data_IF_302434846306
#
_entry.id   IF_302434846306
#
_cell.length_a   1.000
_cell.length_b   1.000
_cell.length_c   1.000
_cell.angle_alpha   90.00
_cell.angle_beta   90.00
_cell.angle_gamma   90.00
#
_symmetry.space_group_name_H-M   'P 1'
#
loop_
_entity.id
_entity.type
_entity.pdbx_description
1 polymer ?
#
# COMPACT_ATOMS: atom_id res chain seq x y z
N UNK A 1 2.99 10.61 3.88
CA UNK A 1 2.94 9.42 2.82
C UNK A 1 4.63 8.41 2.64
N UNK A 2 5.66 8.97 3.52
CA UNK A 2 6.41 8.82 3.67
C UNK A 2 6.65 7.85 5.04
N UNK A 3 5.98 8.32 5.84
CA UNK A 3 5.52 8.13 7.65
C UNK A 3 4.69 7.44 7.40
N UNK A 4 4.02 6.81 6.93
CA UNK A 4 3.15 5.47 6.84
C UNK A 4 4.06 4.17 5.99
N UNK A 5 4.71 4.82 5.27
CA UNK A 5 5.57 3.22 4.43
C UNK A 5 6.75 3.16 5.36
N UNK A 6 7.14 3.96 6.10
CA UNK A 6 8.71 4.05 7.45
C UNK A 6 8.05 3.22 8.53
N UNK A 7 6.81 3.64 9.15
CA UNK A 7 6.16 2.74 10.09
C UNK A 7 5.64 1.25 9.69
N UNK A 8 5.20 1.21 8.24
CA UNK A 8 4.82 -0.22 7.71
C UNK A 8 6.20 -1.21 7.87
N UNK A 9 7.37 -0.41 7.43
CA UNK A 9 8.85 -1.49 7.98
C UNK A 9 9.54 -1.32 9.10
N UNK A 10 9.03 -0.03 9.98
CA UNK A 10 9.67 -0.56 11.72
C UNK A 10 8.64 -1.77 12.42
N UNK A 11 7.70 -1.97 12.20
CA UNK A 11 6.65 -2.60 12.60
C UNK A 11 6.62 -3.99 11.88
N UNK A 12 7.76 -4.45 10.65
CA UNK A 12 7.80 -5.58 10.28
C UNK A 12 6.72 -6.05 9.28
N UNK A 13 5.99 -5.11 8.88
CA UNK A 13 4.97 -5.98 7.82
C UNK A 13 6.05 -6.31 6.69
N UNK A 14 6.84 -6.24 6.12
CA UNK A 14 7.18 -6.35 4.82
C UNK A 14 6.31 -6.14 3.78
N UNK A 15 5.52 -4.71 3.33
CA UNK A 15 5.22 -4.27 2.10
C UNK A 15 6.43 -4.03 1.03
N UNK A 16 6.54 -5.18 0.30
CA UNK A 16 7.29 -5.19 -1.17
C UNK A 16 6.61 -4.44 -2.11
N UNK A 17 6.55 -3.26 -2.90
CA UNK A 17 6.03 -2.34 -3.63
C UNK A 17 6.85 -3.07 -5.05
N UNK A 18 7.91 -3.68 -5.24
CA UNK A 18 8.31 -4.26 -6.38
C UNK A 18 8.54 -5.23 -6.50
N UNK A 19 7.88 -6.59 -6.01
CA UNK A 19 6.94 -7.55 -6.45
C UNK A 19 6.00 -8.08 -6.39
N UNK A 20 5.55 -8.91 -7.14
CA UNK A 20 4.08 -9.42 -7.33
C UNK A 20 4.54 -11.02 -5.85
N UNK A 21 3.09 -11.11 -5.15
CA UNK A 21 3.19 -11.57 -4.29
C UNK A 21 3.31 -13.72 -4.12
N UNK A 22 3.03 -13.76 -5.22
CA UNK A 22 2.93 -15.33 -5.52
C UNK A 22 4.22 -15.58 -5.90
N UNK A 23 4.71 -14.94 -7.32
CA UNK A 23 5.64 -15.08 -8.13
C UNK A 23 6.68 -14.60 -8.13
N UNK A 24 7.11 -13.47 -7.04
CA UNK A 24 8.06 -12.93 -6.93
C UNK A 24 8.15 -12.10 -8.00
N UNK A 25 8.01 -11.86 -9.34
CA UNK A 25 8.07 -11.09 -10.75
C UNK A 25 8.00 -9.65 -9.85
N UNK A 26 8.79 -8.87 -10.85
CA UNK A 26 8.88 -7.33 -10.57
C UNK A 26 7.34 -6.89 -11.01
N UNK A 27 7.15 -5.90 -10.68
CA UNK A 27 6.02 -5.02 -11.03
C UNK A 27 6.43 -4.54 -12.36
N UNK A 28 5.64 -4.77 -13.18
CA UNK A 28 5.24 -3.88 -14.31
C UNK A 28 5.07 -2.41 -14.92
N UNK A 29 5.35 -1.38 -14.97
CA UNK A 29 5.14 -0.22 -14.50
C UNK A 29 3.94 0.20 -15.64
N UNK A 30 3.48 -0.44 -16.83
CA UNK A 30 2.05 -0.62 -17.30
C UNK A 30 0.86 -1.73 -16.86
N UNK A 31 1.62 -2.65 -15.60
CA UNK A 31 0.44 -3.47 -14.80
C UNK A 31 -0.28 -3.01 -14.32
N UNK A 32 -1.37 -3.60 -14.19
CA UNK A 32 -2.51 -3.37 -12.88
C UNK A 32 -2.57 -4.25 -11.63
N UNK A 33 -2.52 -3.85 -10.49
CA UNK A 33 -2.56 -4.77 -9.25
C UNK A 33 -3.73 -5.16 -8.29
N UNK A 34 -3.58 -5.82 -7.15
CA UNK A 34 -4.76 -5.56 -6.33
C UNK A 34 -3.90 -5.31 -5.18
N UNK A 35 -3.74 -4.80 -4.01
CA UNK A 35 -2.96 -5.03 -3.05
C UNK A 35 -4.13 -6.08 -2.00
N UNK A 36 -3.44 -7.11 -1.45
CA UNK A 36 -4.19 -8.13 -0.06
C UNK A 36 -3.09 -8.03 1.09
N UNK A 37 -3.79 -7.47 2.03
CA UNK A 37 -3.00 -7.39 2.86
C UNK A 37 -2.71 -8.78 3.17
N UNK A 38 -1.05 -9.27 3.94
CA UNK A 38 -1.37 -10.05 4.59
C UNK A 38 -0.37 -11.39 3.20
N UNK A 39 -1.10 -11.21 2.09
CA UNK A 39 -0.41 -11.90 0.68
C UNK A 39 0.58 -11.08 0.00
N UNK A 40 0.39 -9.43 -0.07
CA UNK A 40 1.03 -8.48 -1.13
C UNK A 40 0.69 -8.18 -2.38
N UNK A 41 0.84 -8.00 -3.22
CA UNK A 41 0.30 -7.28 -4.84
C UNK A 41 0.18 -8.60 -5.31
N UNK A 42 -1.19 -8.34 -6.28
CA UNK A 42 -1.63 -9.55 -7.11
C UNK A 42 -1.76 -9.04 -8.45
N UNK A 43 -1.60 -9.37 -9.52
CA UNK A 43 -1.99 -9.20 -10.75
C UNK A 43 -3.51 -8.66 -11.43
N UNK A 44 -3.86 -7.78 -11.64
CA UNK A 44 -5.69 -7.67 -11.79
C UNK A 44 -6.06 -6.86 -13.03
N UNK A 45 -6.96 -6.70 -13.38
CA UNK A 45 -7.10 -6.07 -14.88
C UNK A 45 -7.16 -5.06 -14.16
N UNK A 46 -7.08 -3.94 -15.45
CA UNK A 46 -7.02 -2.22 -15.34
C UNK A 46 -8.78 -1.47 -15.09
N UNK A 47 -9.69 -2.63 -15.24
CA UNK A 47 -10.82 -2.35 -15.06
C UNK A 47 -11.51 -3.03 -13.52
N UNK A 48 -10.56 -3.55 -13.06
CA UNK A 48 -10.69 -3.94 -11.70
C UNK A 48 -10.92 -2.27 -10.60
N UNK A 49 -12.34 -2.68 -9.91
CA UNK A 49 -12.16 -2.20 -8.83
C UNK A 49 -11.42 -1.71 -8.01
N UNK A 50 -10.60 -0.93 -8.04
CA UNK A 50 -9.52 -0.94 -6.86
C UNK A 50 -8.18 -1.07 -7.60
N UNK A 51 -7.95 -1.61 -8.69
CA UNK A 51 -6.44 -1.48 -9.50
C UNK A 51 -5.68 -0.75 -9.33
N UNK A 52 -4.76 -0.85 -8.47
CA UNK A 52 -3.32 0.01 -9.03
C UNK A 52 -2.70 0.28 -9.86
N UNK A 53 -1.69 1.14 -10.66
CA UNK A 53 -0.85 1.08 -10.87
C UNK A 53 0.50 0.34 -10.92
N UNK A 54 1.01 0.15 -11.84
CA UNK A 54 2.06 -0.70 -11.71
C UNK A 54 3.38 0.75 -11.57
N UNK A 55 3.13 1.51 -12.07
CA UNK A 55 3.93 2.57 -11.99
C UNK A 55 3.57 3.32 -11.06
N UNK A 56 2.61 3.47 -10.19
CA UNK A 56 2.64 4.29 -9.10
C UNK A 56 3.15 3.68 -7.93
N UNK A 57 2.91 2.12 -8.08
CA UNK A 57 3.45 1.11 -6.83
C UNK A 57 5.32 1.56 -6.95
N UNK A 58 5.46 1.38 -8.10
CA UNK A 58 7.17 1.76 -8.48
C UNK A 58 7.34 3.32 -7.75
N UNK A 59 6.48 3.98 -8.37
CA UNK A 59 6.86 5.49 -7.61
C UNK A 59 6.39 5.68 -6.18
N UNK A 60 5.77 4.68 -5.18
CA UNK A 60 5.68 4.59 -4.42
C UNK A 60 7.19 4.30 -3.73
N UNK A 61 7.27 2.86 -3.82
CA UNK A 61 8.98 2.21 -3.97
C UNK A 61 10.08 3.23 -3.45
N UNK A 62 9.97 4.37 -4.40
CA UNK A 62 11.18 5.03 -4.82
C UNK A 62 10.61 6.33 -4.40
N UNK A 63 9.96 6.78 -3.35
CA UNK A 63 9.38 7.76 -3.17
C UNK A 63 9.22 9.19 -4.11
N UNK A 64 9.01 8.77 -5.36
CA UNK A 64 8.33 9.97 -6.12
C UNK A 64 7.55 10.55 -7.01
N UNK A 65 6.59 9.96 -6.06
CA UNK A 65 5.03 10.70 -5.78
C UNK A 65 5.25 11.77 -6.14
N UNK A 66 4.70 12.05 -7.94
CA UNK A 66 4.03 13.62 -8.35
C UNK A 66 2.97 13.98 -8.98
N UNK A 67 2.42 12.75 -9.30
CA UNK A 67 0.80 12.42 -9.88
C UNK A 67 -0.16 12.40 -9.06
N UNK A 68 -1.32 12.83 -9.32
CA UNK A 68 -2.72 12.76 -8.30
C UNK A 68 -3.16 10.89 -8.71
N UNK A 69 -3.02 10.19 -9.44
CA UNK A 69 -3.34 9.17 -9.33
C UNK A 69 -1.89 7.96 -8.82
N UNK A 70 -1.04 8.81 -8.71
CA UNK A 70 -0.04 7.86 -7.52
C UNK A 70 -0.15 7.97 -6.39
N UNK A 71 -0.71 9.64 -6.22
CA UNK A 71 -0.85 10.14 -4.34
C UNK A 71 -2.42 8.98 -4.12
N UNK A 72 -3.35 8.96 -5.24
CA UNK A 72 -4.34 8.00 -4.99
C UNK A 72 -4.28 6.73 -4.72
N UNK A 73 -3.28 6.21 -5.68
CA UNK A 73 -3.16 4.87 -5.61
C UNK A 73 -2.54 4.27 -4.04
N UNK A 74 -1.23 5.00 -3.96
CA UNK A 74 -0.53 5.45 -2.45
C UNK A 74 -1.44 5.15 -1.79
N UNK A 75 -2.15 6.25 -1.62
CA UNK A 75 -3.16 6.44 -0.51
C UNK A 75 -3.62 4.65 0.27
N UNK A 76 -4.41 4.07 -0.92
CA UNK A 76 -5.23 2.91 -0.80
C UNK A 76 -4.53 1.83 -0.22
N UNK A 77 -2.91 1.54 -0.67
CA UNK A 77 -2.23 0.73 -0.50
C UNK A 77 -2.18 1.01 1.22
N UNK A 78 -1.32 2.33 1.40
CA UNK A 78 -1.00 2.30 2.71
C UNK A 78 -2.10 2.04 3.87
N UNK A 79 -3.27 2.90 3.39
CA UNK A 79 -4.44 2.73 4.36
C UNK A 79 -4.89 1.17 5.02
N UNK A 80 -4.61 0.34 3.60
CA UNK A 80 -5.35 -1.28 3.73
C UNK A 80 -4.34 -1.38 4.22
N UNK A 81 -3.13 -1.53 4.17
CA UNK A 81 -1.74 -2.01 5.26
C UNK A 81 -2.29 -2.17 6.09
N UNK A 82 -2.25 -0.40 6.57
CA UNK A 82 -2.00 0.21 8.04
C UNK A 82 -3.24 -0.59 8.70
N UNK A 83 -4.60 -0.56 7.93
CA UNK A 83 -5.76 -1.59 8.83
C UNK A 83 -5.85 -2.77 8.67
N UNK A 84 -4.84 -3.71 8.12
CA UNK A 84 -4.62 -5.06 8.48
C UNK A 84 -3.62 -5.38 9.43
N UNK A 85 -2.89 -4.40 9.58
CA UNK A 85 -1.67 -4.56 11.24
C UNK A 85 -2.54 -4.03 12.41
N UNK A 86 -3.59 -3.38 12.49
CA UNK A 86 -4.63 -3.11 13.14
C UNK A 86 -5.57 -3.66 13.63
N UNK A 87 -6.16 -5.05 12.92
CA UNK A 87 -6.69 -6.04 12.95
C UNK A 87 -5.95 -7.29 13.52
N UNK A 88 -4.61 -7.46 12.77
CA UNK A 88 -4.16 -8.67 13.86
C UNK A 88 -3.48 -8.42 15.33
N UNK A 89 -3.37 -7.00 15.18
CA UNK A 89 -3.14 -6.66 16.69
C UNK A 89 -4.34 -6.20 17.41
N UNK A 90 -5.22 -6.88 18.14
CA UNK A 90 -6.01 -6.68 19.16
C UNK A 90 -5.93 -5.39 19.87
N UNK A 91 -6.91 -4.22 19.31
CA UNK A 91 -7.31 -3.43 20.13
C UNK A 91 -6.85 -2.93 21.22
N UNK A 92 -5.48 -2.18 21.20
CA UNK A 92 -5.14 -1.60 21.98
C UNK A 92 -5.15 0.09 22.06
N UNK A 93 -5.39 0.40 20.20
CA UNK A 93 -5.12 1.62 19.85
C UNK A 93 -6.01 2.18 18.89
N UNK A 94 -7.49 1.90 18.93
CA UNK A 94 -8.30 2.18 17.92
C UNK A 94 -8.33 3.39 17.64
N UNK A 95 -8.07 4.58 19.01
CA UNK A 95 -7.81 5.82 18.67
C UNK A 95 -6.68 6.73 18.07
N UNK A 96 -5.46 5.40 18.35
CA UNK A 96 -4.22 6.08 17.59
C UNK A 96 -3.97 5.56 15.87
N UNK A 97 -4.78 4.43 15.63
CA UNK A 97 -5.20 3.89 14.53
C UNK A 97 -5.98 5.39 13.84
N UNK A 98 -7.23 5.45 14.28
CA UNK A 98 -8.24 6.54 13.61
C UNK A 98 -7.21 7.98 13.48
N UNK A 99 -6.80 8.48 14.75
CA UNK A 99 -5.34 9.11 14.45
C UNK A 99 -4.41 8.96 13.27
N UNK A 100 -3.78 8.50 12.92
CA UNK A 100 -2.84 8.39 12.14
C UNK A 100 -3.96 8.16 10.54
N UNK A 101 -4.72 7.52 10.23
CA UNK A 101 -5.52 7.17 8.93
C UNK A 101 -6.31 8.65 9.11
N UNK A 102 -6.15 9.63 10.15
CA UNK A 102 -6.76 11.33 9.93
C UNK A 102 -5.87 11.96 9.47
N UNK A 103 -4.77 11.74 9.99
CA UNK A 103 -3.53 12.83 9.32
C UNK A 103 -3.16 12.65 7.90
N UNK A 104 -3.24 11.11 7.42
CA UNK A 104 -2.95 10.69 6.05
C UNK A 104 -4.02 11.30 5.06
N UNK A 105 -5.37 11.45 5.27
CA UNK A 105 -6.30 12.05 4.53
C UNK A 105 -6.78 13.58 4.79
N UNK A 106 -5.32 14.29 4.99
CA UNK A 106 -5.12 15.81 4.66
C UNK A 106 -3.98 16.34 4.07
#
# INVERSE_FOLDING_TARGET
>A
RLFEKRLLELIGYGLDLTAEAHCGKRIEPDGYYHFRAGEGLVPAPASAPGALAGSSLLSLAGETLGGPRELADARRVLTAALASCLEGQALATRAVARAVLRKAAH
#
